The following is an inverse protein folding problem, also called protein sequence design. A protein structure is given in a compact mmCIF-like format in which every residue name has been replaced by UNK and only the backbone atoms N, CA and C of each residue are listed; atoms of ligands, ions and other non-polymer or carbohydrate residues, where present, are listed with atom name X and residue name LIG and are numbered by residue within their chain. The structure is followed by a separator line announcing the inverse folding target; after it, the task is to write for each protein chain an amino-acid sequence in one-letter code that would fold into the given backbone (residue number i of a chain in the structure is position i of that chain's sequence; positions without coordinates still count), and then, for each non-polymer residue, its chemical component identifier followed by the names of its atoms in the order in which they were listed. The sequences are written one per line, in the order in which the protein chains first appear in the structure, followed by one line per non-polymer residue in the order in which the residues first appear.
data_IF_188615103662
#
_entry.id   IF_188615103662
#
_cell.length_a   1.000
_cell.length_b   1.000
_cell.length_c   1.000
_cell.angle_alpha   90.00
_cell.angle_beta   90.00
_cell.angle_gamma   90.00
#
_symmetry.space_group_name_H-M   'P 1'
#
loop_
_entity.id
_entity.type
_entity.pdbx_description
1 polymer ?
#
# COMPACT_ATOMS: atom_id res chain seq x y z
N UNK A 1 14.78 0.43 -34.56
CA UNK A 1 15.29 1.28 -32.94
C UNK A 1 15.96 -0.01 -32.45
N UNK A 2 16.97 -0.07 -31.63
CA UNK A 2 17.28 -0.69 -30.61
C UNK A 2 16.34 -1.23 -29.20
N UNK A 3 17.02 -1.95 -28.76
CA UNK A 3 16.07 -3.10 -27.78
C UNK A 3 16.21 -1.57 -26.52
N UNK A 4 17.36 -0.82 -26.04
CA UNK A 4 17.48 -0.34 -25.25
C UNK A 4 16.87 1.23 -25.33
N UNK A 5 16.34 1.92 -26.53
CA UNK A 5 15.32 2.62 -27.24
C UNK A 5 14.17 2.25 -26.49
N UNK A 6 13.69 1.05 -27.24
CA UNK A 6 12.18 0.89 -26.60
C UNK A 6 11.91 1.27 -25.02
N UNK A 7 13.01 0.24 -24.45
CA UNK A 7 13.22 0.17 -22.87
C UNK A 7 12.72 1.43 -21.84
N UNK A 8 13.91 2.31 -22.46
CA UNK A 8 13.47 3.50 -22.32
C UNK A 8 12.37 4.34 -22.58
N UNK A 9 11.87 4.07 -23.91
CA UNK A 9 11.07 4.82 -24.29
C UNK A 9 9.60 4.46 -23.35
N UNK A 10 9.27 2.85 -22.84
CA UNK A 10 8.13 2.39 -22.42
C UNK A 10 8.56 3.24 -20.76
N UNK A 11 9.60 3.59 -20.43
CA UNK A 11 9.91 3.64 -18.91
C UNK A 11 9.60 5.56 -18.82
N UNK A 12 9.88 6.05 -19.88
CA UNK A 12 9.67 7.31 -19.97
C UNK A 12 8.19 7.99 -19.71
N UNK A 13 8.08 7.04 -20.59
CA UNK A 13 5.93 7.09 -20.98
C UNK A 13 5.28 6.78 -19.68
N UNK A 14 5.97 5.80 -18.91
CA UNK A 14 4.95 5.68 -17.39
C UNK A 14 5.54 6.46 -16.11
N UNK A 15 6.59 6.52 -16.54
CA UNK A 15 7.09 7.96 -15.47
C UNK A 15 6.50 9.21 -15.89
N UNK A 16 6.53 9.91 -16.83
CA UNK A 16 5.76 10.95 -17.05
C UNK A 16 4.44 10.85 -17.20
N UNK A 17 3.65 9.92 -17.82
CA UNK A 17 2.18 9.39 -17.52
C UNK A 17 1.78 9.32 -15.48
N UNK A 18 2.56 8.93 -15.13
CA UNK A 18 2.04 9.15 -13.46
C UNK A 18 2.35 10.50 -12.69
N UNK A 19 3.41 11.39 -12.99
CA UNK A 19 3.70 12.39 -13.04
C UNK A 19 2.44 13.37 -13.58
N UNK A 20 2.27 13.36 -14.89
CA UNK A 20 1.05 13.70 -15.16
C UNK A 20 -0.45 14.04 -14.87
N UNK A 21 -0.59 12.32 -14.38
CA UNK A 21 -1.99 12.09 -13.78
C UNK A 21 -2.10 12.65 -12.40
N UNK A 22 -0.72 13.10 -11.56
CA UNK A 22 -0.60 13.24 -10.27
C UNK A 22 -0.95 14.82 -10.54
N UNK A 23 -0.24 15.69 -10.66
CA UNK A 23 -0.43 17.00 -11.50
C UNK A 23 -1.88 17.14 -11.81
N UNK A 24 -2.27 16.64 -12.57
CA UNK A 24 -3.87 17.04 -12.97
C UNK A 24 -4.78 16.66 -11.87
N UNK A 25 -4.48 15.57 -10.97
CA UNK A 25 -5.16 15.35 -9.71
C UNK A 25 -4.92 16.32 -7.79
N UNK A 26 -3.87 16.74 -8.17
CA UNK A 26 -3.83 17.66 -6.82
C UNK A 26 -4.68 18.66 -7.21
N UNK A 27 -4.95 19.71 -8.19
CA UNK A 27 -5.90 20.47 -7.68
C UNK A 27 -7.36 20.50 -8.08
N UNK A 28 -7.62 19.45 -7.97
CA UNK A 28 -8.90 18.92 -7.76
C UNK A 28 -9.74 18.56 -6.35
N UNK A 29 -9.47 18.68 -5.38
CA UNK A 29 -9.14 18.36 -4.13
C UNK A 29 -8.67 18.88 -3.44
N UNK A 30 -9.94 19.78 -2.05
CA UNK A 30 -9.47 20.59 -1.09
C UNK A 30 -8.28 19.67 -0.02
N UNK A 31 -7.49 19.78 0.41
CA UNK A 31 -6.17 18.89 0.91
C UNK A 31 -6.49 19.29 2.18
N UNK A 32 -7.46 18.84 3.01
CA UNK A 32 -7.32 18.46 4.52
C UNK A 32 -6.56 17.68 4.81
N UNK A 33 -6.36 17.26 6.43
CA UNK A 33 -5.31 15.85 6.94
C UNK A 33 -6.54 14.78 6.42
N UNK A 34 -7.86 14.62 6.80
CA UNK A 34 -8.62 13.45 6.21
C UNK A 34 -8.56 13.02 5.24
N UNK A 35 -8.45 13.61 4.46
CA UNK A 35 -8.47 13.98 2.98
C UNK A 35 -6.72 13.24 2.33
N UNK A 36 -6.13 13.75 3.46
CA UNK A 36 -4.65 13.66 3.19
C UNK A 36 -4.29 12.15 3.42
N UNK A 37 -4.46 11.80 4.68
CA UNK A 37 -4.12 10.47 5.24
C UNK A 37 -5.11 9.45 4.60
N UNK A 38 -6.29 9.47 4.77
CA UNK A 38 -7.51 8.65 5.07
C UNK A 38 -8.27 8.34 3.51
N UNK A 39 -8.00 9.82 2.84
CA UNK A 39 -8.50 10.10 1.63
C UNK A 39 -10.01 10.36 1.64
N UNK A 40 -10.28 11.02 2.62
CA UNK A 40 -11.78 11.02 3.14
C UNK A 40 -12.99 9.60 3.57
N UNK A 41 -12.01 8.08 3.18
CA UNK A 41 -12.69 7.08 3.05
C UNK A 41 -13.79 7.29 2.21
N UNK A 42 -13.39 7.59 1.02
CA UNK A 42 -14.43 7.21 0.37
C UNK A 42 -13.93 6.74 -1.25
N UNK A 43 -12.99 6.14 -0.92
CA UNK A 43 -12.29 5.42 -1.64
C UNK A 43 -13.17 3.89 -1.84
N UNK A 44 -13.77 2.76 -3.06
CA UNK A 44 -14.81 2.41 -3.18
C UNK A 44 -13.92 0.63 -3.18
N UNK A 45 -14.57 -0.45 -2.58
CA UNK A 45 -13.60 -1.34 -1.91
C UNK A 45 -12.79 -1.94 -3.11
N UNK A 46 -13.27 -1.66 -3.94
CA UNK A 46 -12.78 -2.38 -5.73
C UNK A 46 -11.11 -1.92 -5.80
N UNK A 47 -11.39 -0.25 -5.64
CA UNK A 47 -9.94 0.70 -5.71
C UNK A 47 -9.49 0.34 -4.47
N UNK A 48 -9.97 0.17 -3.45
CA UNK A 48 -9.08 0.36 -2.70
C UNK A 48 -8.06 -1.28 -2.53
N UNK A 49 -8.78 -2.61 -2.70
CA UNK A 49 -8.36 -3.89 -3.01
C UNK A 49 -7.26 -3.48 -4.30
N UNK A 50 -7.40 -3.34 -5.36
CA UNK A 50 -6.13 -2.74 -6.49
C UNK A 50 -4.85 -1.94 -6.03
N UNK A 51 -5.62 -0.55 -5.00
CA UNK A 51 -4.61 0.14 -4.36
C UNK A 51 -3.31 -0.65 -3.32
N UNK A 52 -3.88 -1.33 -2.46
CA UNK A 52 -3.19 -2.35 -1.04
C UNK A 52 -2.70 -3.30 -2.26
N UNK A 53 -2.76 -3.81 -3.15
CA UNK A 53 -2.35 -4.58 -3.21
C UNK A 53 -0.95 -3.85 -4.56
N UNK A 54 -0.60 -3.02 -5.20
CA UNK A 54 0.10 -2.04 -5.80
C UNK A 54 0.87 -1.47 -4.30
N UNK A 55 0.62 -0.99 -3.30
CA UNK A 55 1.21 -1.26 -2.44
C UNK A 55 2.08 -2.00 -1.37
N UNK A 56 1.54 -2.88 -1.33
CA UNK A 56 2.06 -4.14 -0.66
C UNK A 56 3.23 -5.25 -1.27
N UNK A 57 3.09 -5.17 -2.72
CA UNK A 57 3.73 -6.03 -3.22
C UNK A 57 4.58 -5.13 -3.85
N UNK A 58 5.92 -4.63 -3.64
CA UNK A 58 7.42 -3.90 -3.71
C UNK A 58 7.99 -4.40 -4.49
N UNK A 59 9.20 -4.31 -5.16
CA UNK A 59 10.27 -4.43 -5.93
C UNK A 59 10.85 -5.71 -4.82
N UNK A 60 10.78 -5.73 -3.64
CA UNK A 60 11.06 -6.56 -2.45
C UNK A 60 10.88 -7.86 -2.73
N UNK A 61 9.11 -8.06 -2.88
CA UNK A 61 8.89 -9.30 -3.53
C UNK A 61 8.91 -9.81 -4.63
N UNK A 62 9.54 -9.07 -5.67
CA UNK A 62 10.22 -9.68 -6.84
C UNK A 62 11.45 -10.41 -7.07
N UNK A 63 12.03 -9.05 -6.47
CA UNK A 63 13.41 -9.34 -6.66
C UNK A 63 14.80 -10.22 -5.62
N UNK A 64 13.72 -9.49 -4.24
CA UNK A 64 14.25 -10.78 -2.86
C UNK A 64 13.68 -12.22 -3.06
N UNK A 65 12.33 -12.23 -3.01
CA UNK A 65 11.48 -13.44 -2.89
C UNK A 65 12.25 -14.80 -4.02
N UNK A 66 12.44 -14.06 -5.32
CA UNK A 66 13.00 -14.80 -6.45
C UNK A 66 14.56 -14.84 -6.10
N UNK A 67 15.29 -13.88 -6.02
CA UNK A 67 16.62 -14.30 -5.35
C UNK A 67 17.07 -15.21 -4.69
N UNK A 68 15.82 -15.17 -3.59
CA UNK A 68 16.39 -16.31 -2.23
C UNK A 68 15.70 -17.74 -3.45
N UNK A 69 14.83 -17.71 -4.02
CA UNK A 69 14.41 -19.33 -4.82
C UNK A 69 15.36 -19.52 -5.73
N UNK A 70 16.15 -18.58 -6.40
CA UNK A 70 17.20 -18.82 -7.49
C UNK A 70 18.52 -19.06 -5.95
N UNK A 71 18.47 -19.07 -5.16
CA UNK A 71 20.25 -19.16 -4.22
C UNK A 71 20.01 -20.40 -3.55
N UNK A 72 18.56 -20.61 -3.00
CA UNK A 72 17.93 -21.63 -1.87
C UNK A 72 17.09 -22.80 -2.05
N UNK A 73 16.37 -22.08 -3.08
CA UNK A 73 15.40 -23.37 -3.62
C UNK A 73 13.88 -22.92 -2.41
N UNK A 74 14.03 -24.21 -1.79
CA UNK A 74 12.54 -24.51 -0.80
C UNK A 74 12.53 -23.73 0.31
N UNK A 75 13.48 -23.13 0.71
CA UNK A 75 13.33 -22.17 2.00
C UNK A 75 12.39 -21.05 1.82
N UNK A 76 12.57 -20.65 0.28
CA UNK A 76 11.90 -19.43 -0.33
C UNK A 76 10.29 -19.66 -0.50
N UNK A 77 10.03 -20.46 0.22
CA UNK A 77 8.32 -21.12 0.63
C UNK A 77 8.03 -20.04 1.73
N UNK A 78 9.11 -19.91 2.69
CA UNK A 78 8.97 -19.54 3.91
C UNK A 78 8.24 -17.72 3.55
N UNK A 79 8.39 -17.43 2.75
CA UNK A 79 8.12 -15.58 2.16
C UNK A 79 6.44 -15.91 1.86
N UNK A 80 6.30 -17.25 1.92
CA UNK A 80 4.80 -17.17 1.20
C UNK A 80 4.07 -17.79 2.51
N UNK A 81 4.47 -18.64 3.25
CA UNK A 81 4.19 -19.21 4.59
C UNK A 81 3.77 -17.84 5.63
N UNK A 82 4.79 -16.98 5.64
CA UNK A 82 4.87 -15.87 6.41
C UNK A 82 3.66 -14.76 6.14
N UNK A 83 3.49 -14.39 4.46
CA UNK A 83 2.35 -13.84 4.04
C UNK A 83 1.46 -13.74 4.28
N UNK A 84 0.87 -15.56 4.07
CA UNK A 84 -0.57 -15.79 4.49
C UNK A 84 -1.09 -16.01 5.56
N UNK A 85 -0.22 -16.18 6.67
CA UNK A 85 -0.23 -15.95 8.52
C UNK A 85 -0.41 -14.47 8.43
N UNK A 86 0.32 -13.19 7.92
CA UNK A 86 0.44 -12.20 8.58
C UNK A 86 -1.12 -11.64 7.51
N UNK A 87 -1.64 -12.32 6.63
CA UNK A 87 -3.09 -12.07 6.08
C UNK A 87 -4.27 -12.39 6.96
N UNK A 88 -3.83 -13.80 7.25
CA UNK A 88 -5.24 -13.67 8.43
C UNK A 88 -4.86 -13.40 9.48
N UNK A 89 -4.31 -12.76 10.16
CA UNK A 89 -3.83 -11.88 11.41
C UNK A 89 -4.60 -10.43 11.52
N UNK A 90 -3.94 -10.05 9.70
CA UNK A 90 -4.64 -8.72 9.36
C UNK A 90 -6.03 -8.28 9.20
N UNK A 91 -6.84 -9.87 8.24
CA UNK A 91 -8.44 -10.38 8.51
C UNK A 91 -8.67 -9.96 10.07
N UNK A 92 -8.49 -10.04 10.89
CA UNK A 92 -8.91 -10.23 12.31
C UNK A 92 -8.81 -8.85 12.94
N UNK A 93 -7.81 -8.13 12.74
CA UNK A 93 -6.96 -7.40 13.51
C UNK A 93 -7.55 -6.22 12.61
N UNK A 94 -7.38 -5.62 11.30
CA UNK A 94 -7.80 -4.52 10.90
C UNK A 94 -9.04 -4.25 10.63
N UNK A 95 -10.46 -5.21 10.74
CA UNK A 95 -11.86 -4.79 10.63
C UNK A 95 -11.94 -4.04 12.29
N UNK A 96 -11.37 -4.52 13.44
CA UNK A 96 -11.64 -4.18 14.67
C UNK A 96 -11.55 -2.30 14.22
N UNK A 97 -9.73 -2.41 14.57
CA UNK A 97 -8.89 -1.34 14.36
C UNK A 97 -9.53 -0.17 13.31
N UNK A 98 -10.38 -0.93 11.68
CA UNK A 98 -11.10 0.35 11.21
C UNK A 98 -12.32 0.98 12.02
N UNK A 99 -13.36 0.00 12.48
CA UNK A 99 -14.30 0.58 12.93
C UNK A 99 -13.85 1.64 14.21
N UNK A 100 -13.22 1.30 15.16
CA UNK A 100 -12.53 2.17 15.60
C UNK A 100 -12.03 3.37 15.48
N UNK A 101 -11.42 3.75 14.06
CA UNK A 101 -10.85 4.61 13.35
C UNK A 101 -12.03 5.29 12.80
N UNK A 102 -12.55 4.17 12.03
CA UNK A 102 -14.08 4.82 11.65
C UNK A 102 -14.73 5.89 12.55
N UNK A 103 -15.23 5.81 13.50
CA UNK A 103 -16.25 5.97 14.49
C UNK A 103 -15.39 7.22 15.65
N UNK A 104 -14.06 7.32 15.91
CA UNK A 104 -13.97 8.46 16.51
C UNK A 104 -12.69 9.33 15.52
N UNK A 105 -12.79 9.63 14.04
CA UNK A 105 -12.42 9.81 13.35
C UNK A 105 -10.53 10.08 12.89
N UNK A 106 -10.25 8.88 13.44
CA UNK A 106 -8.30 8.99 13.52
C UNK A 106 -8.20 8.54 12.21
N UNK A 107 -6.65 9.15 12.44
CA UNK A 107 -5.97 9.52 11.17
C UNK A 107 -4.64 8.68 11.60
N UNK A 108 -4.24 8.76 12.69
CA UNK A 108 -2.96 7.55 12.78
C UNK A 108 -2.90 6.36 13.60
N UNK A 109 -1.89 5.58 13.92
CA UNK A 109 -1.84 4.14 14.43
C UNK A 109 -2.28 4.93 15.99
N UNK A 110 -1.01 5.63 16.28
CA UNK A 110 -0.89 6.36 17.65
C UNK A 110 -2.34 6.26 18.01
N UNK A 111 -3.14 7.44 17.68
CA UNK A 111 -4.07 8.13 17.60
C UNK A 111 -5.24 6.28 18.44
N UNK A 112 -5.54 5.39 17.47
CA UNK A 112 -6.02 4.36 18.03
C UNK A 112 -5.09 3.64 19.69
N UNK A 113 -4.24 3.95 19.53
CA UNK A 113 -3.50 3.22 21.35
C UNK A 113 -3.92 4.46 22.02
N UNK A 114 -4.03 5.99 21.61
CA UNK A 114 -4.33 6.98 22.50
C UNK A 114 -5.41 6.86 23.08
N UNK A 115 -6.66 6.40 21.96
CA UNK A 115 -8.28 6.50 22.22
C UNK A 115 -8.59 4.74 23.02
N UNK A 116 -8.15 3.99 22.63
CA UNK A 116 -8.08 2.72 23.07
C UNK A 116 -7.75 2.62 24.50
N UNK A 117 -6.65 3.00 25.00
CA UNK A 117 -5.58 2.91 26.34
C UNK A 117 -5.15 3.73 27.38
N UNK A 118 -5.39 5.34 26.32
CA UNK A 118 -5.20 6.39 27.16
C UNK A 118 -3.71 6.36 27.00
N UNK A 119 -2.87 5.80 26.74
CA UNK A 119 -1.85 5.93 26.32
C UNK A 119 -1.16 7.16 25.07
N UNK A 120 -0.27 7.78 26.33
CA UNK A 120 0.45 9.13 25.36
C UNK A 120 1.96 8.30 25.20
N UNK A 121 2.35 7.29 25.53
CA UNK A 121 3.70 6.99 24.79
C UNK A 121 3.70 6.48 23.10
#
# INVERSE_FOLDING_TARGET
MNGASIALSIVAIVVFGTIVFALLGVHRVKMDPQQYIVAGRSFGTVFLWVLLAGEIYTTFTFLGVAGLAYSSGAPAFYAMAFGACAYVIGYFVAPAVWRVGKEHGLLTGPDFFETRYNSRA
#
